data_IF_634337426598
#
_entry.id   IF_634337426598
#
_cell.length_a   1.000
_cell.length_b   1.000
_cell.length_c   1.000
_cell.angle_alpha   90.00
_cell.angle_beta   90.00
_cell.angle_gamma   90.00
#
_symmetry.space_group_name_H-M   'P 1'
#
loop_
_entity.id
_entity.type
_entity.pdbx_description
1 polymer ?
#
# COMPACT_ATOMS: atom_id res chain seq x y z
N UNK A 1 14.07 36.54 -11.02
CA UNK A 1 13.28 35.35 -10.70
C UNK A 1 13.83 33.96 -10.28
N UNK A 2 13.35 33.25 -9.67
CA UNK A 2 14.41 31.92 -9.66
C UNK A 2 13.84 30.85 -10.48
N UNK A 3 14.19 29.92 -11.42
CA UNK A 3 14.01 29.27 -12.21
C UNK A 3 13.94 27.53 -11.53
N UNK A 4 12.64 27.07 -11.17
CA UNK A 4 12.96 26.33 -10.31
C UNK A 4 13.29 25.02 -11.72
N UNK A 5 15.01 24.53 -11.90
CA UNK A 5 15.00 23.35 -13.14
C UNK A 5 14.88 22.31 -12.40
N UNK A 6 14.13 21.56 -12.80
CA UNK A 6 13.15 20.04 -12.77
C UNK A 6 14.46 19.13 -13.68
N UNK A 7 15.31 18.79 -12.90
CA UNK A 7 16.45 17.79 -13.21
C UNK A 7 15.33 16.03 -13.07
N UNK A 8 15.11 15.30 -14.47
CA UNK A 8 13.94 14.45 -14.05
C UNK A 8 15.04 13.30 -12.96
N UNK A 9 14.40 13.04 -12.09
CA UNK A 9 15.20 12.21 -11.48
C UNK A 9 15.49 10.69 -12.28
N UNK A 10 15.74 9.60 -10.96
CA UNK A 10 16.68 8.14 -11.94
C UNK A 10 14.76 7.76 -12.23
N UNK A 11 15.07 7.53 -13.54
CA UNK A 11 13.98 6.76 -14.45
C UNK A 11 13.47 5.59 -13.34
N UNK A 12 12.52 5.25 -12.86
CA UNK A 12 11.42 4.26 -12.43
C UNK A 12 11.88 3.35 -13.39
N UNK A 13 11.84 1.97 -13.52
CA UNK A 13 11.53 1.19 -14.84
C UNK A 13 10.13 0.98 -15.14
N UNK A 14 9.97 1.28 -16.68
CA UNK A 14 8.62 1.53 -17.05
C UNK A 14 8.05 0.22 -16.79
N UNK A 15 6.56 0.92 -16.41
CA UNK A 15 5.23 -0.20 -15.75
C UNK A 15 5.23 -0.56 -14.80
N UNK A 16 6.31 0.37 -13.40
CA UNK A 16 6.19 0.05 -11.81
C UNK A 16 5.17 0.68 -11.44
N UNK A 17 4.21 0.67 -10.76
CA UNK A 17 3.74 1.24 -9.53
C UNK A 17 4.24 2.38 -8.54
N UNK A 18 4.69 3.15 -8.55
CA UNK A 18 5.69 3.95 -7.81
C UNK A 18 4.77 4.54 -6.06
N UNK A 19 5.19 4.31 -5.23
CA UNK A 19 4.84 5.15 -4.01
C UNK A 19 5.84 5.54 -2.92
N UNK A 20 5.58 6.64 -2.17
CA UNK A 20 6.32 7.75 -1.86
C UNK A 20 6.12 7.57 -0.04
N UNK A 21 7.13 7.41 0.45
CA UNK A 21 6.98 7.85 1.86
C UNK A 21 7.24 9.01 2.77
N UNK A 22 6.50 9.02 3.99
CA UNK A 22 6.90 10.44 4.44
C UNK A 22 8.05 11.29 4.88
N UNK A 23 9.26 10.22 4.93
CA UNK A 23 10.39 10.37 4.47
C UNK A 23 11.19 10.74 3.12
N UNK A 24 10.52 11.11 2.13
CA UNK A 24 10.87 10.84 0.84
C UNK A 24 11.27 10.07 -0.09
N UNK A 25 11.24 8.66 0.68
CA UNK A 25 12.03 7.52 0.14
C UNK A 25 10.99 7.28 -0.71
N UNK A 26 11.32 6.74 -2.30
CA UNK A 26 10.43 6.53 -3.27
C UNK A 26 10.44 4.72 -3.07
N UNK A 27 9.52 4.10 -3.29
CA UNK A 27 9.01 2.58 -3.38
C UNK A 27 8.80 2.16 -4.37
N UNK A 28 9.26 1.06 -5.09
CA UNK A 28 8.28 0.43 -5.99
C UNK A 28 8.87 -0.87 -5.82
N UNK A 29 7.67 -1.49 -6.81
CA UNK A 29 7.75 -3.20 -6.64
C UNK A 29 7.56 -3.75 -8.40
N UNK A 30 8.42 -4.65 -8.17
CA UNK A 30 8.76 -5.42 -9.62
C UNK A 30 7.77 -6.58 -9.21
N UNK A 31 6.60 -6.73 -10.14
CA UNK A 31 6.01 -8.12 -9.76
C UNK A 31 6.04 -9.05 -11.09
N UNK A 32 6.81 -9.48 -11.87
CA UNK A 32 7.49 -9.88 -13.10
C UNK A 32 8.78 -10.87 -12.30
N UNK A 33 8.64 -12.23 -12.20
CA UNK A 33 9.77 -13.04 -12.36
C UNK A 33 10.44 -12.89 -10.80
N UNK A 34 9.48 -13.21 -9.91
CA UNK A 34 9.51 -13.21 -8.52
C UNK A 34 9.35 -11.76 -8.12
N UNK A 35 7.95 -11.48 -7.20
CA UNK A 35 8.28 -9.76 -6.71
C UNK A 35 9.78 -9.39 -5.87
N UNK A 36 9.98 -8.35 -6.75
CA UNK A 36 11.18 -7.70 -5.60
C UNK A 36 10.82 -6.07 -4.78
N UNK A 37 11.18 -5.41 -4.22
CA UNK A 37 10.81 -4.57 -3.44
C UNK A 37 12.60 -3.43 -3.50
N UNK A 38 12.03 -2.30 -4.63
CA UNK A 38 12.93 -1.37 -4.54
C UNK A 38 13.08 0.22 -3.61
N UNK A 39 13.76 0.16 -3.63
CA UNK A 39 13.99 1.98 -2.76
C UNK A 39 14.49 2.79 -3.57
N UNK A 40 14.12 4.38 -3.55
CA UNK A 40 15.50 5.44 -3.79
C UNK A 40 15.20 6.26 -2.59
N UNK A 41 16.49 6.65 -1.71
CA UNK A 41 16.94 7.43 -1.18
C UNK A 41 17.88 8.07 -1.07
N UNK A 42 17.64 9.95 -0.97
CA UNK A 42 19.14 10.18 -1.32
C UNK A 42 20.08 9.80 -1.86
N UNK A 43 19.67 9.60 -3.47
CA UNK A 43 20.27 9.00 -4.12
C UNK A 43 21.36 7.53 -4.34
N UNK A 44 20.37 6.61 -3.97
CA UNK A 44 20.63 5.43 -3.58
C UNK A 44 19.45 4.98 -3.97
N UNK A 45 19.73 3.93 -4.66
CA UNK A 45 18.99 2.57 -5.08
C UNK A 45 18.83 1.33 -4.40
N UNK A 46 18.36 0.75 -3.60
CA UNK A 46 18.08 -0.40 -3.13
C UNK A 46 17.48 -0.76 -3.38
N UNK A 47 17.50 -2.62 -2.98
CA UNK A 47 16.63 -4.06 -3.21
C UNK A 47 16.82 -4.33 -2.49
N UNK A 48 15.67 -4.87 -1.95
CA UNK A 48 15.56 -5.94 -0.71
C UNK A 48 15.84 -6.84 -1.24
N UNK A 49 15.95 -7.57 0.17
CA UNK A 49 16.34 -9.25 0.12
C UNK A 49 14.96 -9.95 -0.07
N UNK A 50 14.35 -10.88 -0.62
CA UNK A 50 13.22 -11.52 -0.22
C UNK A 50 13.24 -11.97 1.02
N UNK A 51 12.68 -11.66 1.94
CA UNK A 51 12.55 -12.57 3.07
C UNK A 51 10.51 -12.25 3.73
N UNK A 52 9.80 -12.46 2.55
CA UNK A 52 8.57 -12.82 2.86
C UNK A 52 8.08 -13.83 2.20
N UNK A 53 7.08 -14.58 2.38
CA UNK A 53 6.13 -15.36 1.57
C UNK A 53 5.44 -15.05 0.87
N UNK A 54 4.64 -16.02 -0.56
CA UNK A 54 4.17 -15.48 -1.39
C UNK A 54 4.63 -14.47 -2.52
N UNK A 55 3.61 -13.67 -3.32
CA UNK A 55 3.72 -12.44 -4.13
C UNK A 55 3.23 -11.90 -3.79
N UNK A 56 3.56 -10.63 -4.17
CA UNK A 56 2.88 -8.90 -3.69
C UNK A 56 1.44 -8.52 -4.47
N UNK A 57 0.71 -8.60 -3.59
CA UNK A 57 -0.87 -8.35 -4.59
C UNK A 57 -1.04 -6.89 -4.60
N UNK A 58 -0.86 -6.38 -2.92
CA UNK A 58 -1.49 -5.14 -3.04
C UNK A 58 -0.18 -4.61 -2.26
N UNK A 59 -0.29 -3.18 -2.19
CA UNK A 59 0.78 -2.56 -1.39
C UNK A 59 0.82 -0.38 -1.11
N UNK A 60 1.29 -0.25 -0.34
CA UNK A 60 1.04 1.29 -0.10
C UNK A 60 1.75 2.12 1.23
N UNK A 61 2.16 2.94 0.73
CA UNK A 61 2.92 4.00 2.17
C UNK A 61 2.18 4.44 3.06
N UNK A 62 2.69 4.20 4.34
CA UNK A 62 2.37 4.65 5.60
C UNK A 62 3.12 5.33 6.46
N UNK A 63 3.16 6.48 6.45
CA UNK A 63 4.50 7.18 7.36
C UNK A 63 6.01 6.41 6.62
N UNK A 64 7.05 6.57 6.91
CA UNK A 64 8.11 6.47 6.27
C UNK A 64 8.32 4.76 6.17
N UNK A 65 7.08 4.02 5.78
CA UNK A 65 7.16 2.88 5.91
C UNK A 65 6.60 2.37 4.21
N UNK A 66 6.54 1.21 3.71
CA UNK A 66 5.98 0.54 2.74
C UNK A 66 5.22 -0.75 3.71
N UNK A 67 3.74 -0.97 3.34
CA UNK A 67 3.18 -1.54 3.86
C UNK A 67 3.22 -2.80 2.52
N UNK A 68 2.89 -4.17 2.32
CA UNK A 68 2.59 -4.94 1.60
C UNK A 68 1.77 -6.10 1.70
N UNK A 69 0.87 -6.34 1.17
CA UNK A 69 0.01 -7.78 1.31
C UNK A 69 0.56 -8.67 0.12
N UNK A 70 0.90 -9.76 0.51
CA UNK A 70 0.79 -11.03 -0.46
C UNK A 70 -0.51 -12.57 -0.84
N UNK A 71 -0.78 -12.52 -1.26
CA UNK A 71 -1.29 -13.71 -2.08
C UNK A 71 -1.75 -15.32 -1.03
N UNK A 72 -0.45 -15.17 -0.02
CA UNK A 72 -0.73 -16.00 0.71
C UNK A 72 -1.54 -15.07 2.17
N UNK A 73 -1.87 -14.30 2.37
CA UNK A 73 -2.94 -13.24 3.09
C UNK A 73 -1.82 -12.62 4.25
N UNK A 74 -0.74 -12.41 3.85
CA UNK A 74 0.14 -11.99 4.78
C UNK A 74 0.41 -10.50 4.69
N UNK A 75 0.75 -10.14 5.75
CA UNK A 75 1.07 -8.18 5.84
C UNK A 75 2.68 -8.15 6.57
N UNK A 76 3.24 -7.14 5.63
CA UNK A 76 4.50 -7.05 5.98
C UNK A 76 5.03 -5.71 5.88
N UNK A 77 6.14 -5.41 6.26
CA UNK A 77 5.94 -3.60 6.23
C UNK A 77 7.63 -4.06 6.14
N UNK A 78 8.03 -2.59 4.94
CA UNK A 78 9.39 -2.42 4.54
C UNK A 78 10.04 -1.55 4.92
N UNK A 79 11.08 -1.11 5.77
CA UNK A 79 11.70 -0.36 5.94
C UNK A 79 12.88 0.09 5.78
N UNK A 80 12.78 1.18 4.43
CA UNK A 80 14.72 1.63 4.24
C UNK A 80 15.46 2.23 5.35
N UNK A 81 16.65 1.74 5.78
CA UNK A 81 17.33 2.08 6.90
C UNK A 81 18.60 2.35 6.12
N UNK A 82 19.25 3.84 6.59
CA UNK A 82 20.06 4.17 6.54
C UNK A 82 21.35 3.38 6.44
N UNK A 83 22.14 3.27 5.68
CA UNK A 83 22.88 3.59 4.52
C UNK A 83 22.55 3.26 3.57
N UNK A 84 21.87 1.20 3.57
CA UNK A 84 21.84 1.42 2.08
C UNK A 84 20.63 -0.32 2.27
N UNK A 85 19.96 0.62 3.16
CA UNK A 85 19.49 -1.35 3.53
C UNK A 85 17.57 -1.25 3.31
N UNK A 86 17.42 -2.26 2.94
CA UNK A 86 15.60 -2.50 2.95
C UNK A 86 16.09 -3.68 3.90
N UNK A 87 14.83 -3.30 5.35
CA UNK A 87 14.54 -4.24 6.18
C UNK A 87 13.00 -4.51 6.05
N UNK A 88 12.36 -6.04 6.10
CA UNK A 88 11.15 -6.25 5.95
C UNK A 88 11.22 -6.98 7.06
N UNK A 89 9.84 -6.73 7.72
CA UNK A 89 9.23 -7.31 9.10
C UNK A 89 7.93 -8.01 8.41
N UNK A 90 7.48 -8.97 8.80
CA UNK A 90 5.98 -9.52 9.40
C UNK A 90 5.58 -8.68 9.97
N UNK A 91 4.13 -8.36 9.85
CA UNK A 91 3.56 -7.59 10.89
C UNK A 91 2.11 -8.30 11.42
N UNK A 92 1.12 -9.02 10.36
CA UNK A 92 0.10 -10.06 10.63
C UNK A 92 -0.43 -10.44 9.83
N UNK A 93 -1.73 -11.87 9.68
CA UNK A 93 -1.98 -12.13 8.68
C UNK A 93 -3.72 -10.96 8.58
N UNK A 94 -3.99 -11.42 7.19
CA UNK A 94 -5.71 -11.35 7.24
C UNK A 94 -6.54 -12.19 8.07
N UNK A 95 -7.40 -11.80 8.74
CA UNK A 95 -8.64 -12.90 9.40
C UNK A 95 -9.07 -13.07 8.63
N UNK A 96 -9.88 -14.20 9.10
CA UNK A 96 -10.94 -15.15 8.16
C UNK A 96 -12.34 -13.96 7.63
N UNK A 97 -12.91 -13.23 8.56
CA UNK A 97 -13.85 -12.36 9.12
C UNK A 97 -13.33 -11.12 8.14
N UNK A 98 -12.06 -10.87 7.57
CA UNK A 98 -11.52 -9.86 7.06
C UNK A 98 -12.17 -9.18 5.86
N UNK A 99 -12.75 -8.58 5.08
CA UNK A 99 -13.25 -8.16 3.58
C UNK A 99 -11.86 -6.98 3.10
N UNK A 100 -11.34 -7.16 2.31
CA UNK A 100 -10.38 -6.39 1.71
C UNK A 100 -11.15 -5.10 0.66
N UNK A 101 -11.10 -4.21 0.54
CA UNK A 101 -11.65 -2.77 0.12
C UNK A 101 -10.45 -1.94 -0.92
N UNK A 102 -9.61 -2.50 -1.06
CA UNK A 102 -8.40 -2.22 -1.75
C UNK A 102 -7.78 -1.08 -1.35
N UNK A 103 -6.67 -0.62 -2.30
CA UNK A 103 -5.45 0.47 -1.73
C UNK A 103 -5.26 0.05 0.12
N UNK A 104 -5.25 -1.45 0.11
CA UNK A 104 -4.45 -2.11 1.59
C UNK A 104 -5.39 -1.03 2.90
N UNK A 105 -6.47 -1.18 2.52
CA UNK A 105 -7.84 -1.45 3.44
C UNK A 105 -8.41 -2.18 3.86
N UNK A 106 -9.06 -2.87 4.88
CA UNK A 106 -9.93 -4.03 5.18
C UNK A 106 -10.93 -3.78 5.84
N UNK A 107 -12.09 -4.23 5.92
CA UNK A 107 -13.27 -4.19 7.05
C UNK A 107 -13.54 -5.71 7.67
N UNK A 108 -14.24 -5.29 8.67
CA UNK A 108 -14.54 -6.55 9.53
C UNK A 108 -15.91 -6.14 10.36
N UNK A 109 -16.85 -7.10 10.28
CA UNK A 109 -18.11 -7.09 11.20
C UNK A 109 -17.73 -7.17 12.57
N UNK A 110 -18.41 -6.61 13.61
CA UNK A 110 -18.39 -6.66 14.90
C UNK A 110 -19.89 -6.64 15.53
N UNK A 111 -19.81 -6.71 16.54
CA UNK A 111 -21.63 -6.91 17.15
C UNK A 111 -22.56 -5.80 16.76
N UNK A 112 -21.44 -4.56 16.79
CA UNK A 112 -22.07 -3.10 16.58
C UNK A 112 -22.13 -2.33 15.28
N UNK A 113 -21.86 -3.54 14.12
CA UNK A 113 -21.81 -3.00 13.03
C UNK A 113 -20.33 -3.28 12.33
N UNK A 114 -20.42 -2.65 11.10
CA UNK A 114 -19.44 -2.55 9.90
C UNK A 114 -17.83 -2.09 10.40
N UNK A 115 -16.34 -2.04 10.76
CA UNK A 115 -15.59 -1.51 10.60
C UNK A 115 -14.74 -1.42 9.88
N UNK A 116 -14.10 -0.61 9.73
CA UNK A 116 -12.23 -0.33 8.53
C UNK A 116 -11.49 0.05 8.92
N UNK A 117 -10.22 -0.04 8.46
CA UNK A 117 -9.01 0.62 8.96
C UNK A 117 -8.19 -0.64 8.27
N UNK A 118 -6.69 0.44 8.00
CA UNK A 118 -5.77 0.42 7.07
C UNK A 118 -5.42 -1.60 7.56
N UNK A 119 -4.85 -2.17 6.75
CA UNK A 119 -4.38 -3.62 6.10
C UNK A 119 -3.41 -3.64 7.68
N UNK A 120 -2.47 -2.38 7.22
CA UNK A 120 -1.10 -2.53 8.88
C UNK A 120 -2.01 -2.50 9.88
N UNK A 121 -3.14 -2.09 10.24
CA UNK A 121 -3.41 -1.16 11.76
C UNK A 121 -3.65 -2.67 12.39
N UNK A 122 -3.88 -2.40 14.07
CA UNK A 122 -4.50 -3.28 15.05
C UNK A 122 -5.98 -3.21 14.10
N UNK A 123 -7.07 -4.57 14.18
CA UNK A 123 -8.09 -4.29 13.92
C UNK A 123 -9.12 -4.26 15.27
N UNK A 124 -8.67 -3.91 16.50
CA UNK A 124 -9.29 -3.36 17.06
C UNK A 124 -9.73 -2.15 17.24
N UNK A 125 -8.77 -0.87 16.45
CA UNK A 125 -8.77 0.20 16.21
C UNK A 125 -9.85 0.78 15.22
N UNK A 126 -10.52 -0.18 14.57
CA UNK A 126 -11.24 0.16 13.32
C UNK A 126 -12.26 1.38 13.64
N UNK A 127 -12.66 2.38 12.65
CA UNK A 127 -13.58 3.10 12.38
C UNK A 127 -14.81 2.62 11.79
N UNK A 128 -15.72 2.63 12.29
CA UNK A 128 -17.06 2.08 12.40
C UNK A 128 -17.65 2.82 11.06
N UNK A 129 -17.82 1.78 10.26
CA UNK A 129 -18.53 2.28 8.35
C UNK A 129 -20.24 1.88 8.55
N UNK A 130 -20.72 2.71 7.26
CA UNK A 130 -21.98 2.41 7.31
C UNK A 130 -22.17 1.89 5.61
N UNK A 131 -22.55 0.73 5.70
CA UNK A 131 -22.14 -0.61 4.44
C UNK A 131 -23.25 0.15 3.32
N UNK A 132 -24.55 0.39 3.74
CA UNK A 132 -25.75 0.77 3.00
C UNK A 132 -24.78 1.54 1.35
N UNK A 133 -24.17 2.38 1.49
CA UNK A 133 -23.01 2.81 -0.10
C UNK A 133 -22.29 2.07 -0.13
N UNK A 134 -21.45 0.69 0.38
CA UNK A 134 -20.36 0.21 -0.29
C UNK A 134 -20.55 -0.99 -1.21
N UNK A 135 -22.01 -0.88 -1.35
CA UNK A 135 -22.64 -2.15 -2.88
C UNK A 135 -22.34 -1.51 -4.33
N UNK A 136 -21.52 -0.84 -3.98
CA UNK A 136 -20.84 0.12 -5.88
C UNK A 136 -20.11 -0.93 -6.27
N UNK A 137 -19.39 -1.27 -5.49
CA UNK A 137 -18.04 -1.50 -5.67
C UNK A 137 -17.78 -2.64 -5.87
N UNK A 138 -19.01 -3.99 -6.11
CA UNK A 138 -18.23 -5.49 -6.29
C UNK A 138 -18.87 -5.44 -7.83
N UNK A 139 -17.67 -5.11 -8.74
CA UNK A 139 -17.74 -5.88 -10.15
C UNK A 139 -18.28 -5.19 -11.70
N UNK A 140 -17.52 -3.68 -11.40
CA UNK A 140 -17.50 -2.76 -12.64
C UNK A 140 -15.88 -2.29 -12.95
N UNK A 141 -15.64 -2.76 -14.02
CA UNK A 141 -14.01 -2.67 -14.74
C UNK A 141 -13.68 -1.51 -14.23
N UNK A 142 -12.54 -0.91 -14.17
CA UNK A 142 -11.77 0.23 -13.80
C UNK A 142 -11.69 1.35 -14.34
N UNK A 143 -12.26 2.11 -15.26
CA UNK A 143 -12.82 2.85 -16.29
C UNK A 143 -13.96 4.21 -16.10
N UNK A 144 -14.63 3.72 -15.12
CA UNK A 144 -15.65 4.97 -14.94
C UNK A 144 -15.28 5.16 -13.42
N UNK A 145 -14.66 4.69 -12.54
CA UNK A 145 -14.51 4.68 -11.25
C UNK A 145 -13.63 5.83 -10.57
N UNK A 146 -12.56 6.93 -11.28
CA UNK A 146 -12.23 7.72 -10.67
C UNK A 146 -12.97 9.22 -10.12
N UNK A 147 -14.34 9.56 -11.06
CA UNK A 147 -15.36 10.18 -10.81
C UNK A 147 -16.08 10.27 -9.62
N UNK A 148 -15.60 8.88 -9.24
CA UNK A 148 -16.96 8.63 -8.09
C UNK A 148 -16.15 8.70 -6.48
N UNK A 149 -15.43 8.58 -6.63
CA UNK A 149 -14.14 8.51 -5.36
C UNK A 149 -14.32 10.07 -4.62
N UNK A 150 -14.23 11.20 -5.24
CA UNK A 150 -14.17 12.17 -4.69
C UNK A 150 -16.02 12.80 -3.57
N UNK A 151 -17.11 12.35 -4.19
CA UNK A 151 -17.96 13.01 -4.29
C UNK A 151 -18.54 11.98 -2.13
N UNK A 152 -17.97 11.25 -2.34
CA UNK A 152 -18.45 10.50 -0.54
C UNK A 152 -17.30 10.99 -0.06
N UNK A 153 -16.46 12.20 0.34
CA UNK A 153 -15.39 11.83 0.88
C UNK A 153 -15.63 13.80 1.47
N UNK A 154 -16.56 14.29 0.42
CA UNK A 154 -16.72 15.64 0.91
C UNK A 154 -17.50 16.12 1.02
N UNK A 155 -18.19 15.54 1.93
CA UNK A 155 -20.23 15.59 2.34
C UNK A 155 -19.79 15.48 3.76
#
# INVERSE_FOLDING_TARGET
MASLDFAPGPLVEDDCAVRQASDGTIFWIKQHNESAIYAYHNDQKVVASKSWSGDIKDWDCFGADLFFLTDDKKIYKATFLEPSSIQVKFVREVEEDETHLGHMLVSRPKDSGQFAYRLCDDPKGGIRINMEYATVFDGQEDDDLEDLRLEAIYR
#
